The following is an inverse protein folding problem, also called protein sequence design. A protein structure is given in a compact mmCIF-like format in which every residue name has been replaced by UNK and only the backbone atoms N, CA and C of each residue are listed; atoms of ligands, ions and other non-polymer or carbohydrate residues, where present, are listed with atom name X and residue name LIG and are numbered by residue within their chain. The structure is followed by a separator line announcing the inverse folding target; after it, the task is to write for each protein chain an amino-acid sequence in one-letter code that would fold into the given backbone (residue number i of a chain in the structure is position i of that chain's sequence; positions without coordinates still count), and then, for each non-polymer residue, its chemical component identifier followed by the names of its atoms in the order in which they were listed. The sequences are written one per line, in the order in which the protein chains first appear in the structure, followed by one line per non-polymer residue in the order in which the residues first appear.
data_IF_122239885634
#
_entry.id   IF_122239885634
#
_cell.length_a   1.000
_cell.length_b   1.000
_cell.length_c   1.000
_cell.angle_alpha   90.00
_cell.angle_beta   90.00
_cell.angle_gamma   90.00
#
_symmetry.space_group_name_H-M   'P 1'
#
loop_
_entity.id
_entity.type
_entity.pdbx_description
1 polymer ?
#
# COMPACT_ATOMS: atom_id res chain seq x y z
N UNK A 1 19.76 28.03 4.22
CA UNK A 1 18.80 27.32 2.96
C UNK A 1 17.80 27.78 3.26
N UNK A 2 16.31 28.98 2.83
CA UNK A 2 15.43 29.15 2.99
C UNK A 2 14.21 28.35 3.56
N UNK A 3 14.60 27.49 4.36
CA UNK A 3 13.45 25.62 4.60
C UNK A 3 11.75 26.55 4.98
N UNK A 4 11.37 27.82 4.91
CA UNK A 4 9.69 28.12 5.58
C UNK A 4 9.67 29.13 4.80
N UNK A 5 8.83 28.70 3.38
CA UNK A 5 7.95 29.56 2.78
C UNK A 5 6.56 29.90 3.08
N UNK A 6 6.62 30.63 4.37
CA UNK A 6 5.45 31.57 5.66
C UNK A 6 4.70 32.38 4.73
N UNK A 7 3.54 32.18 3.83
CA UNK A 7 2.94 32.96 3.41
C UNK A 7 1.91 33.71 4.88
N UNK A 8 2.06 35.03 5.02
CA UNK A 8 1.24 36.00 6.15
C UNK A 8 -0.37 36.10 5.14
N UNK A 9 -1.50 35.64 5.51
CA UNK A 9 -2.48 36.02 4.97
C UNK A 9 -3.28 36.57 6.20
N UNK A 10 -3.39 38.03 6.11
CA UNK A 10 -4.21 38.94 6.56
C UNK A 10 -6.20 38.85 6.40
N UNK A 11 -6.66 38.60 7.60
CA UNK A 11 -8.01 38.05 7.35
C UNK A 11 -8.50 39.54 7.85
N UNK A 12 -9.90 39.67 7.08
CA UNK A 12 -10.68 41.29 7.84
C UNK A 12 -10.97 41.51 9.06
N UNK A 13 -10.84 40.00 9.89
CA UNK A 13 -10.75 40.35 11.20
C UNK A 13 -9.72 41.00 12.03
N UNK A 14 -8.56 41.25 11.42
CA UNK A 14 -7.05 41.59 11.41
C UNK A 14 -6.29 40.48 12.46
N UNK A 15 -6.62 39.44 12.26
CA UNK A 15 -5.83 38.35 12.77
C UNK A 15 -5.09 37.73 11.70
N UNK A 16 -3.75 37.72 11.88
CA UNK A 16 -2.58 37.24 10.53
C UNK A 16 -2.43 36.01 11.38
N UNK A 17 -3.08 34.81 9.99
CA UNK A 17 -2.44 33.87 9.63
C UNK A 17 -1.38 33.72 9.54
N UNK A 18 -0.44 32.71 10.16
CA UNK A 18 0.93 32.27 9.66
C UNK A 18 0.54 30.83 9.00
N UNK A 19 0.50 30.47 7.29
CA UNK A 19 0.53 29.42 6.97
C UNK A 19 2.07 28.51 7.00
N UNK A 20 2.52 27.63 7.57
CA UNK A 20 3.25 26.99 6.90
C UNK A 20 3.09 25.94 5.88
N UNK A 21 4.02 26.62 4.40
CA UNK A 21 3.71 26.22 3.40
C UNK A 21 4.35 24.74 3.33
N UNK A 22 3.69 23.45 3.91
CA UNK A 22 4.60 21.93 3.70
C UNK A 22 5.10 22.33 1.82
N UNK A 23 6.61 22.06 1.51
CA UNK A 23 7.29 22.49 0.71
C UNK A 23 6.35 21.20 -0.46
N UNK A 24 6.76 21.42 -1.41
CA UNK A 24 5.92 20.35 -2.86
C UNK A 24 6.40 19.12 -2.63
N UNK A 25 8.02 19.00 -2.06
CA UNK A 25 8.28 17.72 -1.81
C UNK A 25 7.87 16.94 -0.73
N UNK A 26 7.45 17.25 0.65
CA UNK A 26 6.57 16.81 1.22
C UNK A 26 5.72 15.73 1.28
N UNK A 27 4.55 16.17 0.31
CA UNK A 27 3.42 15.20 -0.01
C UNK A 27 4.01 14.22 -1.18
N UNK A 28 5.21 14.20 -1.74
CA UNK A 28 5.98 13.29 -3.06
C UNK A 28 6.68 12.23 -2.15
N UNK A 29 7.20 12.80 -0.82
CA UNK A 29 7.92 11.76 -0.38
C UNK A 29 7.17 10.89 0.63
N UNK A 30 5.84 11.19 1.40
CA UNK A 30 4.47 10.71 2.15
C UNK A 30 4.15 9.13 1.18
N UNK A 31 3.60 9.82 -0.30
CA UNK A 31 3.35 8.92 -1.04
C UNK A 31 4.39 8.34 -1.97
N UNK A 32 6.02 8.49 -1.37
CA UNK A 32 6.98 7.47 -1.94
C UNK A 32 6.89 6.41 -0.84
N UNK A 33 7.16 6.67 0.79
CA UNK A 33 7.15 5.47 1.52
C UNK A 33 5.63 4.58 1.55
N UNK A 34 4.40 5.36 1.13
CA UNK A 34 2.78 4.56 0.87
C UNK A 34 3.28 3.34 -0.45
N UNK A 35 4.09 3.75 -1.63
CA UNK A 35 4.33 2.91 -2.48
C UNK A 35 5.42 1.86 -1.83
N UNK A 36 6.26 1.75 -0.90
CA UNK A 36 7.58 1.13 -0.59
C UNK A 36 6.85 0.28 0.40
N UNK A 37 5.26 0.61 1.22
CA UNK A 37 5.06 -0.11 2.25
C UNK A 37 3.97 -0.89 1.71
N UNK A 38 3.54 -0.36 0.70
CA UNK A 38 2.18 -1.14 -0.34
C UNK A 38 3.12 -2.59 -1.19
N UNK A 39 4.46 -2.04 -1.28
CA UNK A 39 5.21 -2.94 -3.00
C UNK A 39 5.20 -3.49 -1.69
N UNK A 40 6.15 -3.80 -0.45
CA UNK A 40 6.60 -4.84 0.49
C UNK A 40 5.35 -5.79 0.97
N UNK A 41 4.16 -5.12 0.88
CA UNK A 41 3.22 -5.80 1.51
C UNK A 41 2.54 -7.09 0.54
N UNK A 42 2.68 -6.51 -1.04
CA UNK A 42 2.32 -7.30 -1.75
C UNK A 42 3.38 -8.44 -2.10
N UNK A 43 4.38 -7.95 -1.82
CA UNK A 43 5.79 -8.79 -2.07
C UNK A 43 5.85 -10.01 -1.27
N UNK A 44 5.15 -9.57 -0.33
CA UNK A 44 5.44 -10.66 1.73
C UNK A 44 4.23 -11.50 1.11
N UNK A 45 3.28 -11.13 0.73
CA UNK A 45 1.94 -11.71 0.18
C UNK A 45 2.14 -13.33 -0.95
N UNK A 46 2.54 -12.54 -1.80
CA UNK A 46 3.71 -13.56 -3.03
C UNK A 46 4.51 -14.37 -2.33
N UNK A 47 5.17 -13.95 -1.46
CA UNK A 47 6.52 -14.78 -1.41
C UNK A 47 5.54 -16.23 -0.42
N UNK A 48 4.77 -15.60 0.58
CA UNK A 48 4.19 -16.49 1.47
C UNK A 48 3.18 -17.60 0.77
N UNK A 49 2.19 -16.83 -0.60
CA UNK A 49 1.87 -17.66 -1.29
C UNK A 49 2.94 -18.62 -2.34
N UNK A 50 3.04 -18.50 -2.82
CA UNK A 50 4.86 -19.00 -3.41
C UNK A 50 5.11 -20.25 -2.45
N UNK A 51 5.81 -20.09 -1.38
CA UNK A 51 6.08 -21.12 -0.57
C UNK A 51 5.26 -21.82 0.19
N UNK A 52 3.88 -21.46 0.35
CA UNK A 52 2.61 -22.26 0.36
C UNK A 52 2.82 -23.20 -0.78
N UNK A 53 2.58 -22.84 -2.03
CA UNK A 53 2.75 -23.71 -2.94
C UNK A 53 3.65 -24.65 -2.68
N UNK A 54 4.74 -23.97 -2.80
CA UNK A 54 6.15 -25.07 -2.94
C UNK A 54 5.64 -26.13 -1.95
N UNK A 55 5.48 -25.98 0.01
CA UNK A 55 5.33 -26.95 0.81
C UNK A 55 3.95 -27.64 0.39
N UNK A 56 2.96 -27.50 -0.32
CA UNK A 56 1.82 -28.47 -0.52
C UNK A 56 1.71 -29.25 -1.76
N UNK A 57 2.43 -28.46 -2.36
CA UNK A 57 2.13 -28.92 -4.07
C UNK A 57 3.43 -29.62 -4.55
N UNK A 58 3.70 -31.16 -3.57
CA UNK A 58 5.40 -31.35 -3.78
C UNK A 58 5.09 -32.03 -5.38
N UNK A 59 6.34 -31.69 -6.29
CA UNK A 59 6.62 -31.94 -7.56
C UNK A 59 5.39 -32.99 -8.49
N UNK A 60 4.77 -32.34 -9.15
CA UNK A 60 3.76 -32.65 -10.59
C UNK A 60 3.65 -34.13 -10.58
N UNK A 61 3.47 -35.41 -9.79
CA UNK A 61 2.48 -36.40 -10.53
C UNK A 61 1.20 -36.27 -10.13
N UNK A 62 0.72 -36.74 -10.84
CA UNK A 62 -0.52 -36.52 -11.66
C UNK A 62 -1.63 -36.93 -10.89
N UNK A 63 -2.14 -36.15 -10.34
CA UNK A 63 -3.18 -36.82 -9.24
C UNK A 63 -3.91 -35.45 -9.42
N UNK A 64 -4.90 -35.47 -9.85
CA UNK A 64 -6.24 -34.36 -9.97
C UNK A 64 -6.52 -33.62 -8.66
N UNK A 65 -6.33 -34.21 -7.14
CA UNK A 65 -6.56 -33.59 -6.65
C UNK A 65 -5.34 -32.15 -5.60
N UNK A 66 -3.66 -32.44 -6.03
CA UNK A 66 -2.92 -31.31 -6.37
C UNK A 66 -3.07 -30.46 -7.35
N UNK A 67 -3.82 -30.98 -8.41
CA UNK A 67 -4.21 -29.55 -9.61
C UNK A 67 -5.38 -28.65 -8.66
N UNK A 68 -6.42 -29.07 -8.11
CA UNK A 68 -7.02 -28.47 -7.76
C UNK A 68 -6.53 -27.20 -6.47
N UNK A 69 -5.72 -28.29 -5.83
CA UNK A 69 -4.89 -26.97 -5.04
C UNK A 69 -4.34 -26.17 -5.60
N UNK A 70 -3.72 -26.38 -6.14
CA UNK A 70 -3.00 -25.22 -6.75
C UNK A 70 -3.84 -24.16 -7.34
N UNK A 71 -5.10 -24.36 -8.28
CA UNK A 71 -5.75 -23.79 -8.19
C UNK A 71 -6.23 -22.85 -7.91
N UNK A 72 -7.00 -23.30 -6.43
CA UNK A 72 -7.43 -22.99 -4.79
C UNK A 72 -6.24 -21.74 -4.73
N UNK A 73 -4.85 -21.69 -4.42
CA UNK A 73 -4.00 -21.32 -3.64
C UNK A 73 -3.78 -20.17 -4.80
N UNK A 74 -3.70 -20.16 -6.24
CA UNK A 74 -3.83 -19.29 -6.80
C UNK A 74 -4.62 -18.35 -6.83
N UNK A 75 -6.30 -18.67 -6.83
CA UNK A 75 -7.91 -18.08 -6.48
C UNK A 75 -7.60 -17.11 -5.38
N UNK A 76 -7.26 -18.05 -4.61
CA UNK A 76 -7.44 -17.28 -2.65
C UNK A 76 -5.98 -15.73 -2.97
N UNK A 77 -4.77 -16.40 -3.63
CA UNK A 77 -3.96 -15.39 -3.84
C UNK A 77 -3.94 -13.82 -4.78
N UNK A 78 -5.18 -14.58 -5.74
CA UNK A 78 -5.60 -13.25 -6.57
C UNK A 78 -6.33 -12.39 -6.08
N UNK A 79 -7.16 -12.80 -4.96
CA UNK A 79 -8.18 -12.32 -4.44
C UNK A 79 -7.67 -11.35 -3.47
N UNK A 80 -6.72 -11.64 -2.53
CA UNK A 80 -6.08 -11.22 -1.75
C UNK A 80 -5.05 -10.00 -2.23
N UNK A 81 -4.67 -10.30 -3.35
CA UNK A 81 -3.86 -9.11 -4.10
C UNK A 81 -4.77 -8.16 -4.28
N UNK A 82 -5.83 -8.64 -4.89
CA UNK A 82 -6.89 -7.77 -5.26
C UNK A 82 -7.35 -6.73 -3.72
N UNK A 83 -7.18 -7.22 -3.27
CA UNK A 83 -8.08 -6.65 -2.15
C UNK A 83 -7.43 -5.34 -1.65
N UNK A 84 -5.84 -5.80 -1.29
CA UNK A 84 -4.77 -5.02 -0.68
C UNK A 84 -5.03 -4.04 -1.61
N UNK A 85 -4.92 -4.30 -3.04
CA UNK A 85 -4.67 -2.83 -4.03
C UNK A 85 -5.90 -2.32 -4.29
N UNK A 86 -7.07 -2.15 -3.81
CA UNK A 86 -8.51 -1.41 -3.94
C UNK A 86 -8.24 -1.11 -2.00
N UNK A 87 -8.25 -1.86 -1.67
CA UNK A 87 -7.93 -1.38 -0.05
C UNK A 87 -6.93 -0.79 0.75
N UNK A 88 -6.17 -0.88 0.53
CA UNK A 88 -4.61 -0.30 0.73
C UNK A 88 -4.90 1.57 1.29
N UNK A 89 -5.20 1.99 -0.16
CA UNK A 89 -5.20 3.41 0.46
C UNK A 89 -6.76 3.93 0.94
N UNK A 90 -7.84 3.28 0.71
CA UNK A 90 -9.12 3.76 1.32
C UNK A 90 -9.09 2.76 2.77
N UNK A 91 -8.46 2.37 3.31
CA UNK A 91 -8.58 2.07 4.67
C UNK A 91 -7.30 3.49 5.38
N UNK A 92 -6.78 3.47 4.98
CA UNK A 92 -5.37 4.65 5.19
C UNK A 92 -6.00 5.92 5.46
N UNK A 93 -7.02 6.10 4.46
CA UNK A 93 -8.01 7.34 4.25
C UNK A 93 -8.86 7.60 5.29
N UNK A 94 -9.14 6.07 5.76
CA UNK A 94 -10.74 6.30 6.71
C UNK A 94 -10.31 6.58 8.09
N UNK A 95 -8.74 5.82 8.22
CA UNK A 95 -8.78 6.14 9.92
C UNK A 95 -7.61 7.22 10.00
N UNK A 96 -7.16 7.61 9.04
CA UNK A 96 -6.60 9.17 9.19
C UNK A 96 -7.06 10.59 8.62
N UNK A 97 -8.62 10.38 9.17
CA UNK A 97 -9.54 11.64 9.26
C UNK A 97 -8.69 13.21 10.08
#
# INVERSE_FOLDING_TARGET
MRFFNQINLQTPESVELEFTLAGIGNRSFALIIDYIIFGLTILLVWVLSAFLAFQLVPNLIDDGFLNRLAQWIWAVQSLTTFAIYVGYFVVLETLWQ
#
